data_IF_008135950436
#
_entry.id   IF_008135950436
#
_cell.length_a   1.000
_cell.length_b   1.000
_cell.length_c   1.000
_cell.angle_alpha   90.00
_cell.angle_beta   90.00
_cell.angle_gamma   90.00
#
_symmetry.space_group_name_H-M   'P 1'
#
loop_
_entity.id
_entity.type
_entity.pdbx_description
1 polymer ?
#
# COMPACT_ATOMS: atom_id res chain seq x y z
N UNK A 1 -32.04 4.39 -20.63
CA UNK A 1 -32.13 2.90 -19.79
C UNK A 1 -31.44 2.83 -18.39
N UNK A 2 -32.24 2.74 -17.49
CA UNK A 2 -31.47 2.66 -15.74
C UNK A 2 -31.22 1.53 -15.55
N UNK A 3 -29.89 1.39 -14.93
CA UNK A 3 -29.38 -0.02 -14.68
C UNK A 3 -29.93 -0.52 -13.74
N UNK A 4 -29.78 -1.62 -12.94
CA UNK A 4 -30.22 -2.46 -11.82
C UNK A 4 -29.24 -1.49 -10.37
N UNK A 5 -28.17 -0.88 -10.74
CA UNK A 5 -27.40 -0.18 -9.39
C UNK A 5 -28.50 0.95 -9.51
N UNK A 6 -28.67 1.58 -10.79
CA UNK A 6 -29.30 3.82 -10.59
C UNK A 6 -30.52 2.72 -9.81
N UNK A 7 -31.30 1.80 -10.25
CA UNK A 7 -33.05 1.78 -9.44
C UNK A 7 -32.70 1.36 -8.12
N UNK A 8 -31.73 0.58 -8.03
CA UNK A 8 -31.26 0.35 -6.46
C UNK A 8 -31.08 1.95 -5.41
N UNK A 9 -30.18 2.57 -6.07
CA UNK A 9 -30.07 3.62 -5.58
C UNK A 9 -31.31 4.77 -5.27
N UNK A 10 -31.73 5.10 -6.20
CA UNK A 10 -33.09 5.54 -6.07
C UNK A 10 -33.93 5.20 -5.35
N UNK A 11 -34.60 3.70 -5.03
CA UNK A 11 -34.96 3.56 -3.78
C UNK A 11 -34.49 3.35 -2.35
N UNK A 12 -33.37 3.80 -2.12
CA UNK A 12 -32.48 4.14 -0.91
C UNK A 12 -32.21 5.51 -0.84
N UNK A 13 -33.19 6.62 -2.20
CA UNK A 13 -32.92 8.16 -2.06
C UNK A 13 -31.74 8.68 -2.19
N UNK A 14 -30.80 7.67 -2.91
CA UNK A 14 -29.40 8.18 -3.44
C UNK A 14 -29.59 8.93 -4.15
N UNK A 15 -29.30 10.63 -4.60
CA UNK A 15 -29.24 11.32 -5.66
C UNK A 15 -28.03 11.17 -6.60
N UNK A 16 -28.03 10.75 -7.85
CA UNK A 16 -27.27 10.40 -8.95
C UNK A 16 -27.32 10.08 -9.98
N UNK A 17 -26.97 10.59 -11.06
CA UNK A 17 -26.47 10.68 -12.55
C UNK A 17 -26.12 9.85 -13.27
N UNK A 18 -27.08 8.94 -13.82
CA UNK A 18 -26.28 7.51 -14.66
C UNK A 18 -25.98 8.28 -15.87
N UNK A 19 -24.68 8.10 -16.09
CA UNK A 19 -23.65 8.28 -17.43
C UNK A 19 -23.87 7.47 -18.75
N UNK A 20 -24.42 6.54 -18.11
CA UNK A 20 -24.45 5.11 -19.37
C UNK A 20 -23.84 3.62 -19.17
N UNK A 21 -23.76 2.73 -19.66
CA UNK A 21 -22.98 1.84 -19.46
C UNK A 21 -21.61 1.98 -20.33
N UNK A 22 -20.74 0.92 -20.00
CA UNK A 22 -19.58 0.92 -20.41
C UNK A 22 -19.32 -0.46 -21.90
N UNK A 23 -18.50 -0.62 -21.86
CA UNK A 23 -18.12 -1.94 -22.94
C UNK A 23 -18.25 -3.01 -22.56
N UNK A 24 -18.12 -3.31 -21.30
CA UNK A 24 -18.52 -4.60 -20.46
C UNK A 24 -19.70 -4.57 -19.90
N UNK A 25 -20.82 -3.86 -20.09
CA UNK A 25 -22.33 -3.30 -19.80
C UNK A 25 -22.18 -3.11 -17.79
N UNK A 26 -20.76 -2.50 -17.56
CA UNK A 26 -20.92 -1.69 -15.97
C UNK A 26 -21.53 -0.84 -15.89
N UNK A 27 -22.59 -0.50 -15.07
CA UNK A 27 -23.26 0.98 -15.17
C UNK A 27 -22.41 2.18 -14.76
N UNK A 28 -21.82 3.21 -15.41
CA UNK A 28 -21.17 4.44 -14.78
C UNK A 28 -22.29 5.69 -14.76
N UNK A 29 -21.98 6.11 -12.76
CA UNK A 29 -23.14 6.83 -12.34
C UNK A 29 -21.81 8.10 -11.81
N UNK A 30 -22.50 8.93 -11.78
CA UNK A 30 -21.85 10.42 -11.17
C UNK A 30 -22.69 10.87 -10.23
N UNK A 31 -22.23 10.63 -8.78
CA UNK A 31 -22.81 11.23 -7.53
C UNK A 31 -21.90 12.52 -7.19
N UNK A 32 -22.58 13.49 -6.38
CA UNK A 32 -22.29 15.09 -6.17
C UNK A 32 -21.13 14.55 -4.81
N UNK A 33 -20.26 15.41 -4.65
CA UNK A 33 -19.94 14.76 -3.46
C UNK A 33 -20.41 15.62 -2.13
N UNK A 34 -21.59 16.25 -2.36
CA UNK A 34 -22.59 16.76 -1.42
C UNK A 34 -23.29 15.61 -1.01
N UNK A 35 -23.74 14.89 -1.74
CA UNK A 35 -24.74 13.39 -1.26
C UNK A 35 -23.91 12.43 -0.89
N UNK A 36 -22.75 12.12 -0.23
CA UNK A 36 -22.04 11.12 0.28
C UNK A 36 -21.31 12.37 1.32
N UNK A 37 -21.66 11.83 2.62
CA UNK A 37 -20.60 12.54 3.81
C UNK A 37 -19.27 12.21 3.56
N UNK A 38 -18.96 13.35 3.06
CA UNK A 38 -17.06 13.34 2.83
C UNK A 38 -16.63 12.01 3.12
N UNK A 39 -15.76 11.63 2.37
CA UNK A 39 -14.57 10.67 2.05
C UNK A 39 -13.49 11.75 2.48
N UNK A 40 -13.26 11.30 3.80
CA UNK A 40 -11.70 12.14 4.54
C UNK A 40 -10.77 10.98 4.31
N UNK A 41 -9.97 11.53 3.07
CA UNK A 41 -8.10 10.56 3.15
C UNK A 41 -6.95 11.42 4.40
N UNK A 42 -6.86 10.23 5.09
CA UNK A 42 -5.69 10.74 5.94
C UNK A 42 -4.41 10.12 5.58
N UNK A 43 -3.30 10.83 5.25
CA UNK A 43 -2.24 10.26 5.15
C UNK A 43 -1.02 10.95 6.66
N UNK A 44 -0.71 9.87 7.04
CA UNK A 44 0.25 9.43 8.79
C UNK A 44 1.69 9.22 7.75
N UNK A 45 2.46 10.28 8.09
CA UNK A 45 4.13 10.59 7.94
C UNK A 45 4.94 10.25 9.17
N UNK A 46 5.19 9.20 9.77
CA UNK A 46 6.54 8.46 10.70
C UNK A 46 7.46 8.79 10.40
N UNK A 47 8.83 9.72 11.25
CA UNK A 47 9.87 9.99 11.49
C UNK A 47 10.63 8.90 12.28
N UNK A 48 11.34 8.02 11.30
CA UNK A 48 12.51 7.37 12.55
C UNK A 48 13.46 7.96 12.36
N UNK A 49 14.53 7.62 13.84
CA UNK A 49 15.70 7.98 13.96
C UNK A 49 16.69 6.77 12.91
N UNK A 50 18.11 7.29 11.91
CA UNK A 50 18.73 6.27 11.35
C UNK A 50 19.33 4.98 12.05
N UNK A 51 20.00 5.66 13.15
CA UNK A 51 20.79 4.72 13.83
C UNK A 51 20.20 3.86 14.75
N UNK A 52 18.64 3.86 15.03
CA UNK A 52 17.77 2.70 15.72
C UNK A 52 16.53 3.09 14.74
N UNK A 53 16.26 2.62 13.79
CA UNK A 53 15.09 2.97 13.16
C UNK A 53 13.78 1.94 13.54
N UNK A 54 13.24 2.03 15.00
CA UNK A 54 12.26 1.60 15.44
C UNK A 54 10.76 1.81 15.53
N UNK A 55 9.87 1.31 14.99
CA UNK A 55 8.38 1.55 14.98
C UNK A 55 7.71 0.84 15.26
N UNK A 56 6.28 0.81 15.99
CA UNK A 56 5.46 0.08 16.14
C UNK A 56 4.45 -0.38 14.81
N UNK A 57 4.06 -1.94 14.60
CA UNK A 57 3.85 -2.34 13.37
C UNK A 57 2.47 -2.46 13.85
N UNK A 58 1.76 -1.50 12.52
CA UNK A 58 0.26 -1.69 12.78
C UNK A 58 -0.17 -3.07 12.15
N UNK A 59 0.63 -3.75 11.71
CA UNK A 59 -0.37 -5.39 11.56
C UNK A 59 -1.25 -5.31 12.14
N UNK A 60 -1.75 -5.39 13.45
CA UNK A 60 -2.91 -5.79 14.07
C UNK A 60 -3.88 -5.08 13.94
N UNK A 61 -3.95 -3.80 13.71
CA UNK A 61 -5.41 -2.99 12.52
C UNK A 61 -5.31 -3.49 11.49
N UNK A 62 -4.21 -3.27 10.39
CA UNK A 62 -4.46 -3.76 9.34
C UNK A 62 -3.61 -5.10 8.77
N UNK A 63 -4.15 -6.00 8.22
CA UNK A 63 -3.77 -6.79 7.65
C UNK A 63 -2.39 -7.18 6.52
N UNK A 64 -2.81 -6.34 5.74
CA UNK A 64 -2.68 -6.22 4.13
C UNK A 64 -1.19 -5.32 4.02
N UNK A 65 -0.75 -4.95 5.72
CA UNK A 65 0.37 -4.19 5.93
C UNK A 65 1.79 -5.00 6.15
N UNK A 66 1.29 -6.57 6.39
CA UNK A 66 2.23 -7.70 6.52
C UNK A 66 3.66 -7.62 5.59
N UNK A 67 3.39 -7.23 4.19
CA UNK A 67 4.37 -7.34 2.80
C UNK A 67 5.25 -5.94 2.87
N UNK A 68 4.48 -5.08 3.20
CA UNK A 68 4.62 -3.61 3.22
C UNK A 68 5.89 -3.22 4.21
N UNK A 69 5.41 -4.03 5.67
CA UNK A 69 6.37 -3.52 6.55
C UNK A 69 7.18 -4.38 6.60
N UNK A 70 7.31 -5.87 6.04
CA UNK A 70 8.34 -6.61 5.66
C UNK A 70 9.53 -6.34 4.44
N UNK A 71 8.61 -6.14 3.82
CA UNK A 71 9.47 -4.94 2.64
C UNK A 71 10.79 -3.57 3.10
N UNK A 72 9.84 -2.67 3.78
CA UNK A 72 10.48 -1.98 4.36
C UNK A 72 11.59 -2.24 5.34
N UNK A 73 11.52 -3.26 5.92
CA UNK A 73 12.64 -3.57 7.32
C UNK A 73 13.70 -4.85 5.74
N UNK A 74 13.28 -5.22 4.82
CA UNK A 74 13.96 -5.80 4.30
C UNK A 74 14.96 -5.12 3.16
N UNK A 75 14.67 -3.81 3.15
CA UNK A 75 15.29 -2.44 1.92
C UNK A 75 16.04 -1.67 2.90
N UNK A 76 15.13 -0.69 4.14
CA UNK A 76 15.52 0.24 4.13
C UNK A 76 15.81 -0.28 5.74
N UNK A 77 15.62 -1.29 6.64
CA UNK A 77 16.07 -1.31 7.81
C UNK A 77 15.76 -1.46 9.00
N UNK A 78 14.14 -0.47 8.60
CA UNK A 78 13.07 -0.39 9.76
C UNK A 78 12.40 -1.57 10.57
N UNK A 79 13.21 -1.53 12.02
CA UNK A 79 12.34 -2.71 12.38
C UNK A 79 10.70 -2.30 13.05
N UNK A 80 9.77 -3.02 12.97
CA UNK A 80 8.64 -3.23 13.69
C UNK A 80 8.24 -3.97 14.58
N UNK A 81 8.01 -3.42 15.69
CA UNK A 81 7.69 -4.31 17.19
C UNK A 81 6.33 -4.36 17.02
N UNK A 82 6.57 -6.00 17.50
CA UNK A 82 5.15 -6.62 17.44
C UNK A 82 4.78 -7.00 16.10
N UNK A 83 5.43 -6.89 15.08
CA UNK A 83 4.79 -7.68 14.19
C UNK A 83 5.53 -8.98 14.06
N UNK A 84 4.33 -10.62 13.71
CA UNK A 84 4.81 -11.50 13.93
C UNK A 84 5.20 -11.89 13.13
N UNK A 85 6.05 -11.86 12.03
CA UNK A 85 7.00 -12.43 11.11
C UNK A 85 7.66 -11.72 10.43
N UNK A 86 8.22 -11.15 11.20
CA UNK A 86 9.70 -9.84 10.80
C UNK A 86 10.54 -10.31 10.09
N UNK A 87 10.57 -11.01 8.66
CA UNK A 87 11.33 -11.52 8.12
C UNK A 87 11.91 -11.37 6.70
N UNK A 88 12.86 -10.91 5.87
CA UNK A 88 13.07 -10.69 4.74
C UNK A 88 12.34 -11.68 3.65
N UNK A 89 12.08 -10.77 2.52
CA UNK A 89 11.19 -11.44 1.56
C UNK A 89 11.75 -11.03 -0.13
N UNK A 90 12.31 -10.38 0.10
CA UNK A 90 13.06 -9.76 -1.55
C UNK A 90 14.31 -10.15 -1.12
N UNK A 91 15.19 -10.26 -0.66
CA UNK A 91 16.61 -10.28 -0.25
C UNK A 91 16.45 -12.03 0.24
N UNK A 92 18.12 -12.58 -0.04
CA UNK A 92 18.49 -13.68 0.83
C UNK A 92 18.53 -13.85 2.17
N UNK A 93 18.15 -13.92 2.67
CA UNK A 93 18.05 -14.57 4.26
C UNK A 93 19.14 -14.41 5.23
N UNK A 94 20.14 -14.34 4.24
CA UNK A 94 22.05 -14.66 4.59
C UNK A 94 22.29 -12.75 4.07
N UNK A 95 21.46 -12.10 3.20
CA UNK A 95 21.82 -10.93 3.04
C UNK A 95 22.44 -9.89 4.05
N UNK A 96 23.61 -9.45 3.98
CA UNK A 96 24.04 -7.97 5.17
C UNK A 96 23.67 -6.57 4.79
N UNK A 97 23.04 -6.00 5.26
CA UNK A 97 22.64 -4.56 5.03
C UNK A 97 21.43 -4.69 4.09
N UNK A 98 21.30 -3.10 4.01
CA UNK A 98 20.35 -2.28 3.65
C UNK A 98 20.17 -2.14 2.39
N UNK A 99 19.57 -2.41 0.98
CA UNK A 99 20.45 -1.94 -0.21
C UNK A 99 19.37 -0.43 -0.32
N UNK A 100 17.75 -0.01 0.00
CA UNK A 100 17.64 0.90 -0.34
C UNK A 100 18.39 2.14 0.07
N UNK A 101 19.09 1.78 1.46
CA UNK A 101 19.91 2.57 2.14
C UNK A 101 20.89 3.53 0.86
N UNK A 102 21.16 5.13 1.42
CA UNK A 102 21.78 5.87 0.27
C UNK A 102 23.78 5.57 1.07
N UNK A 103 23.76 4.87 1.99
CA UNK A 103 24.86 4.67 2.59
C UNK A 103 25.23 3.02 2.25
N UNK A 104 24.76 2.25 1.76
CA UNK A 104 24.76 1.04 1.62
C UNK A 104 25.77 1.11 0.02
N UNK A 105 27.09 -0.32 0.30
CA UNK A 105 27.79 -0.42 -0.18
C UNK A 105 27.62 -1.87 -0.72
N UNK A 106 27.70 -2.30 -2.68
CA UNK A 106 26.82 -3.14 -2.76
C UNK A 106 28.26 -3.87 -2.34
N UNK A 107 27.78 -5.11 -2.32
CA UNK A 107 29.05 -6.20 -1.99
C UNK A 107 29.58 -6.76 -3.84
N UNK A 108 30.36 -6.66 -3.92
CA UNK A 108 31.40 -7.25 -5.17
C UNK A 108 30.73 -8.81 -5.43
N UNK A 109 29.85 -9.19 -5.82
CA UNK A 109 29.54 -10.06 -6.40
C UNK A 109 29.60 -10.54 -7.53
N UNK A 110 30.44 -11.82 -8.01
CA UNK A 110 30.54 -11.66 -9.28
C UNK A 110 29.45 -11.72 -10.56
N UNK A 111 28.09 -12.09 -10.36
CA UNK A 111 27.00 -12.08 -10.69
C UNK A 111 26.91 -10.28 -11.23
N UNK A 112 27.33 -9.35 -10.58
CA UNK A 112 26.82 -7.82 -10.86
C UNK A 112 28.21 -7.51 -11.26
N UNK A 113 29.12 -7.74 -11.77
CA UNK A 113 30.49 -7.18 -12.61
C UNK A 113 29.54 -7.13 -14.07
N UNK A 114 30.35 -6.41 -14.61
CA UNK A 114 30.71 -6.22 -16.06
C UNK A 114 30.95 -7.51 -16.93
N UNK A 115 30.15 -8.23 -17.88
CA UNK A 115 30.27 -9.00 -18.89
C UNK A 115 31.40 -8.22 -19.71
N UNK A 116 32.98 -8.69 -19.91
CA UNK A 116 33.97 -8.45 -20.85
C UNK A 116 34.20 -9.66 -21.84
#
# INVERSE_FOLDING_TARGET
MQGRLSVWLVKHGIIHRSLGFDYQGIETLQIKPEDWHSIAVVCIKVFASRRNPKIPSVFWVWKSVDFQERESYDMLGISYDNHPRLKRILMPESWIGWPLRKDYIAPNFYEIQDAH
#
